data_IF_613278869458
#
_entry.id   IF_613278869458
#
_cell.length_a   1.000
_cell.length_b   1.000
_cell.length_c   1.000
_cell.angle_alpha   90.00
_cell.angle_beta   90.00
_cell.angle_gamma   90.00
#
_symmetry.space_group_name_H-M   'P 1'
#
loop_
_entity.id
_entity.type
_entity.pdbx_description
1 polymer ?
#
# COMPACT_ATOMS: atom_id res chain seq x y z
N UNK A 1 41.12 80.32 -53.58
CA UNK A 1 39.72 80.01 -53.70
C UNK A 1 40.00 78.87 -52.55
N UNK A 2 39.27 78.84 -51.02
CA UNK A 2 39.88 77.81 -50.60
C UNK A 2 38.50 77.81 -49.16
N UNK A 3 37.65 76.94 -49.28
CA UNK A 3 36.51 76.62 -48.82
C UNK A 3 36.03 75.63 -48.91
N UNK A 4 36.10 74.26 -48.23
CA UNK A 4 35.68 74.36 -46.79
C UNK A 4 34.08 74.47 -47.34
N UNK A 5 33.48 72.86 -47.17
CA UNK A 5 31.95 72.99 -46.51
C UNK A 5 31.97 70.99 -47.07
N UNK A 6 31.04 70.49 -46.02
CA UNK A 6 30.46 70.39 -44.71
C UNK A 6 29.44 68.76 -44.99
N UNK A 7 29.19 68.41 -43.51
CA UNK A 7 28.10 68.00 -43.76
C UNK A 7 28.42 66.25 -43.90
N UNK A 8 27.78 65.33 -42.70
CA UNK A 8 27.33 63.73 -42.85
C UNK A 8 26.00 63.46 -43.94
N UNK A 9 26.53 62.28 -44.20
CA UNK A 9 25.13 61.22 -44.05
C UNK A 9 25.15 60.60 -45.00
N UNK A 10 25.18 59.65 -44.08
CA UNK A 10 24.31 57.59 -44.87
C UNK A 10 24.19 57.42 -46.71
N UNK A 11 24.72 56.10 -46.91
CA UNK A 11 24.03 55.01 -47.10
C UNK A 11 24.42 54.80 -49.07
N UNK A 12 24.27 53.03 -48.94
CA UNK A 12 23.72 52.11 -50.31
C UNK A 12 24.92 52.27 -50.97
N UNK A 13 24.86 50.15 -51.78
CA UNK A 13 24.61 49.82 -52.25
C UNK A 13 25.03 48.50 -52.49
N UNK A 14 25.32 46.94 -52.91
CA UNK A 14 25.20 46.04 -53.50
C UNK A 14 24.22 45.04 -53.26
N UNK A 15 23.19 44.86 -54.04
CA UNK A 15 22.35 44.37 -53.93
C UNK A 15 22.63 42.77 -54.74
N UNK A 16 21.95 41.41 -54.80
CA UNK A 16 21.40 40.85 -55.60
C UNK A 16 22.58 39.40 -55.82
N UNK A 17 22.95 38.62 -54.57
CA UNK A 17 23.20 37.14 -55.35
C UNK A 17 22.06 36.51 -54.50
N UNK A 18 21.26 35.74 -55.12
CA UNK A 18 20.32 34.39 -54.20
C UNK A 18 21.27 33.70 -53.89
N UNK A 19 21.52 33.37 -52.49
CA UNK A 19 21.60 32.15 -52.16
C UNK A 19 20.26 31.91 -50.97
N UNK A 20 20.10 30.11 -51.69
CA UNK A 20 19.21 28.94 -51.43
C UNK A 20 19.23 28.71 -49.86
N UNK A 21 17.99 28.76 -49.57
CA UNK A 21 17.59 28.32 -48.10
C UNK A 21 17.03 27.07 -47.86
N UNK A 22 18.31 26.89 -46.72
CA UNK A 22 18.59 25.68 -46.14
C UNK A 22 17.36 25.45 -45.56
N UNK A 23 16.93 24.01 -45.11
CA UNK A 23 15.85 23.60 -43.63
C UNK A 23 17.09 23.94 -42.63
N UNK A 24 16.07 23.88 -41.36
CA UNK A 24 17.00 23.83 -40.07
C UNK A 24 17.19 22.45 -39.81
N UNK A 25 18.59 22.21 -38.86
CA UNK A 25 19.24 21.04 -38.47
C UNK A 25 18.15 21.10 -37.04
N UNK A 26 17.84 19.84 -36.56
CA UNK A 26 16.66 19.89 -35.30
C UNK A 26 17.40 20.27 -34.21
N UNK A 27 16.98 20.67 -33.21
CA UNK A 27 17.29 21.41 -32.28
C UNK A 27 17.41 19.74 -31.24
N UNK A 28 18.72 19.93 -30.57
CA UNK A 28 19.21 19.49 -29.48
C UNK A 28 18.08 18.53 -28.38
N UNK A 29 18.28 16.95 -28.74
CA UNK A 29 17.78 16.14 -28.17
C UNK A 29 18.15 16.52 -26.23
N UNK A 30 16.71 16.73 -25.34
CA UNK A 30 16.69 16.94 -24.12
C UNK A 30 17.45 15.45 -23.43
N UNK A 31 18.50 15.53 -22.97
CA UNK A 31 18.29 14.33 -22.10
C UNK A 31 17.12 13.91 -20.64
N UNK A 32 16.30 13.29 -20.68
CA UNK A 32 15.18 13.30 -19.78
C UNK A 32 16.40 12.46 -18.78
N UNK A 33 16.21 12.60 -17.25
CA UNK A 33 16.79 12.62 -16.17
C UNK A 33 16.35 10.67 -16.74
N UNK A 34 16.91 10.00 -16.39
CA UNK A 34 16.89 8.25 -16.24
C UNK A 34 15.45 7.65 -15.70
N UNK A 35 14.40 7.66 -15.54
CA UNK A 35 13.91 7.53 -14.55
C UNK A 35 14.06 6.28 -13.56
N UNK A 36 13.08 5.98 -12.62
CA UNK A 36 13.69 4.83 -11.54
C UNK A 36 13.84 3.44 -12.53
N UNK A 37 14.94 2.67 -12.53
CA UNK A 37 14.79 1.68 -13.31
C UNK A 37 14.18 0.48 -13.20
N UNK A 38 13.67 -0.16 -13.59
CA UNK A 38 12.64 -1.48 -13.37
C UNK A 38 13.00 -2.31 -12.85
N UNK A 39 11.83 -3.35 -12.30
CA UNK A 39 12.71 -4.24 -11.57
C UNK A 39 12.75 -5.69 -12.08
N UNK A 40 13.77 -5.95 -11.48
CA UNK A 40 14.15 -7.43 -12.05
C UNK A 40 13.38 -8.70 -12.71
N UNK A 41 12.09 -8.37 -12.10
CA UNK A 41 11.17 -9.40 -12.51
C UNK A 41 10.49 -9.16 -13.76
N UNK A 42 10.58 -7.98 -14.28
CA UNK A 42 10.29 -7.61 -15.43
C UNK A 42 11.02 -8.66 -17.27
N UNK A 43 12.64 -8.91 -16.34
CA UNK A 43 13.32 -10.04 -17.28
C UNK A 43 12.27 -11.34 -17.62
N UNK A 44 11.67 -11.35 -16.68
CA UNK A 44 11.15 -12.59 -17.42
C UNK A 44 9.29 -12.03 -18.12
N UNK A 45 8.92 -11.58 -17.95
CA UNK A 45 7.82 -10.50 -18.40
C UNK A 45 7.84 -9.80 -19.90
N UNK A 46 6.67 -9.96 -20.51
CA UNK A 46 6.53 -9.12 -21.45
C UNK A 46 5.63 -8.14 -21.13
N UNK A 47 5.99 -6.44 -21.54
CA UNK A 47 5.17 -5.82 -21.14
C UNK A 47 4.09 -4.87 -22.56
N UNK A 48 3.23 -4.90 -22.73
CA UNK A 48 2.74 -4.61 -23.48
C UNK A 48 2.26 -2.87 -23.69
N UNK A 49 2.19 -2.72 -24.80
CA UNK A 49 2.19 -1.02 -24.86
C UNK A 49 0.69 -0.34 -24.30
N UNK A 50 -0.34 -1.10 -23.88
CA UNK A 50 -1.22 -0.39 -23.76
C UNK A 50 -1.34 -0.25 -22.25
N UNK A 51 -0.55 1.44 -21.69
CA UNK A 51 -0.57 1.43 -20.30
C UNK A 51 -1.79 2.33 -20.35
N UNK A 52 -2.41 1.24 -19.37
CA UNK A 52 -3.73 2.29 -18.76
C UNK A 52 -3.59 2.35 -16.91
N UNK A 53 -3.71 3.92 -16.77
CA UNK A 53 -3.31 4.26 -15.47
C UNK A 53 -2.00 3.96 -14.56
N UNK A 54 -1.09 4.28 -15.58
CA UNK A 54 0.43 4.32 -15.19
C UNK A 54 0.90 2.77 -14.81
N UNK A 55 0.21 1.67 -15.19
CA UNK A 55 0.51 0.39 -15.38
C UNK A 55 0.95 0.06 -16.61
N UNK A 56 1.46 -0.77 -17.09
CA UNK A 56 1.60 -1.77 -18.02
C UNK A 56 1.02 -3.14 -17.93
N UNK A 57 0.12 -3.06 -19.19
CA UNK A 57 -0.42 -5.13 -18.79
C UNK A 57 0.84 -5.87 -19.19
N UNK A 58 1.32 -7.00 -18.25
CA UNK A 58 2.05 -7.99 -18.28
C UNK A 58 2.08 -9.26 -18.75
N UNK A 59 2.80 -9.85 -19.68
CA UNK A 59 2.87 -11.41 -19.39
C UNK A 59 3.77 -12.31 -19.39
N UNK A 60 3.48 -13.53 -18.58
CA UNK A 60 4.60 -14.34 -18.45
C UNK A 60 5.30 -15.17 -19.72
N UNK A 61 6.45 -14.67 -19.79
CA UNK A 61 7.32 -15.60 -20.77
C UNK A 61 7.67 -17.22 -20.63
N UNK A 62 6.90 -17.65 -19.24
CA UNK A 62 7.19 -19.24 -19.31
C UNK A 62 5.59 -19.32 -19.67
N UNK A 63 4.84 -19.04 -19.45
CA UNK A 63 3.30 -19.97 -18.84
C UNK A 63 2.18 -19.07 -19.74
N UNK A 64 2.69 -17.76 -20.55
CA UNK A 64 1.90 -17.01 -20.99
C UNK A 64 0.17 -15.99 -20.69
N UNK A 65 0.53 -16.50 -19.42
CA UNK A 65 -0.74 -15.59 -18.26
C UNK A 65 -0.19 -14.12 -18.53
N UNK A 66 -1.48 -13.67 -18.95
CA UNK A 66 -1.67 -12.25 -18.97
C UNK A 66 -2.36 -11.84 -18.14
N UNK A 67 -1.62 -10.21 -17.48
CA UNK A 67 -2.64 -9.30 -16.54
C UNK A 67 -2.51 -8.04 -17.10
N UNK A 68 -4.20 -7.51 -17.04
CA UNK A 68 -4.23 -6.16 -17.18
C UNK A 68 -3.21 -5.27 -17.01
N UNK A 69 -2.49 -5.59 -15.52
CA UNK A 69 -1.52 -4.88 -14.60
C UNK A 69 -0.72 -5.39 -14.05
N UNK A 70 0.43 -5.01 -14.69
CA UNK A 70 2.00 -5.82 -14.10
C UNK A 70 2.26 -4.99 -12.51
N UNK A 71 1.52 -5.74 -11.72
CA UNK A 71 2.26 -5.34 -10.11
C UNK A 71 3.45 -6.06 -9.88
N UNK A 72 4.51 -5.77 -9.59
CA UNK A 72 5.70 -6.66 -9.73
C UNK A 72 5.22 -7.68 -8.32
N UNK A 73 4.55 -7.32 -7.28
CA UNK A 73 4.25 -8.47 -5.93
C UNK A 73 3.97 -10.03 -6.39
N UNK A 74 2.55 -9.81 -7.48
CA UNK A 74 2.01 -10.55 -8.44
C UNK A 74 2.97 -10.93 -9.12
N UNK A 75 3.81 -10.59 -10.19
CA UNK A 75 4.42 -11.46 -10.91
C UNK A 75 5.32 -11.96 -10.07
N UNK A 76 6.02 -11.57 -9.04
CA UNK A 76 6.94 -12.19 -8.08
C UNK A 76 6.33 -13.57 -7.21
N UNK A 77 5.31 -13.33 -7.36
CA UNK A 77 4.33 -14.45 -6.78
C UNK A 77 4.11 -15.59 -7.43
N UNK A 78 3.43 -15.29 -8.93
CA UNK A 78 3.70 -15.88 -10.20
C UNK A 78 4.65 -16.74 -10.15
N UNK A 79 5.88 -16.11 -10.61
CA UNK A 79 7.12 -17.51 -10.45
C UNK A 79 7.83 -17.85 -9.48
N UNK A 80 7.26 -17.59 -8.52
CA UNK A 80 7.75 -18.68 -7.29
C UNK A 80 6.77 -19.87 -7.04
N UNK A 81 5.49 -19.18 -7.32
CA UNK A 81 4.29 -20.39 -6.31
C UNK A 81 3.07 -20.97 -7.51
N UNK A 82 3.37 -20.46 -8.78
CA UNK A 82 1.99 -21.01 -9.64
C UNK A 82 2.69 -21.26 -10.51
N UNK A 83 3.66 -20.73 -11.47
CA UNK A 83 4.40 -20.88 -12.66
C UNK A 83 4.96 -22.26 -12.36
N UNK A 84 4.53 -23.02 -13.48
CA UNK A 84 5.24 -24.50 -13.71
C UNK A 84 6.60 -24.75 -14.36
N UNK A 85 6.23 -24.00 -15.48
CA UNK A 85 7.34 -23.69 -16.80
C UNK A 85 8.53 -23.00 -16.56
N UNK A 86 8.41 -21.85 -15.29
CA UNK A 86 9.60 -21.43 -15.08
C UNK A 86 10.93 -22.48 -14.22
N UNK A 87 12.19 -21.58 -15.01
CA UNK A 87 13.08 -22.68 -14.78
C UNK A 87 13.71 -22.45 -13.07
N UNK A 88 14.16 -23.12 -12.55
CA UNK A 88 14.00 -23.78 -11.15
C UNK A 88 14.66 -23.02 -10.79
N UNK A 89 15.93 -22.33 -11.14
CA UNK A 89 16.60 -21.57 -10.43
C UNK A 89 16.13 -19.99 -10.33
N UNK A 90 15.20 -19.41 -11.16
CA UNK A 90 14.40 -18.42 -11.11
C UNK A 90 13.17 -18.59 -10.65
N UNK A 91 12.57 -19.32 -10.18
CA UNK A 91 11.59 -20.02 -8.68
C UNK A 91 12.48 -20.02 -7.72
N UNK A 92 13.28 -20.33 -7.36
CA UNK A 92 13.62 -20.59 -6.51
C UNK A 92 14.51 -19.25 -5.94
N UNK A 93 14.77 -18.58 -6.37
CA UNK A 93 15.42 -16.71 -6.18
C UNK A 93 14.31 -16.28 -5.87
N UNK A 94 12.92 -16.40 -6.53
CA UNK A 94 11.92 -15.59 -5.92
C UNK A 94 11.15 -16.37 -4.87
N UNK A 95 11.34 -17.46 -4.37
CA UNK A 95 10.58 -18.59 -2.93
C UNK A 95 11.48 -17.15 -2.50
N UNK A 96 12.90 -17.97 -2.07
CA UNK A 96 13.86 -16.94 -1.39
C UNK A 96 13.06 -15.26 -1.33
N UNK A 97 13.32 -14.71 -2.47
CA UNK A 97 12.95 -13.80 -1.91
C UNK A 97 11.21 -12.90 -1.28
N UNK A 98 10.58 -13.67 -1.64
CA UNK A 98 9.18 -13.76 -0.78
C UNK A 98 9.18 -14.35 0.70
N UNK A 99 10.12 -15.09 1.24
CA UNK A 99 10.45 -15.24 2.29
C UNK A 99 10.85 -14.08 2.80
N UNK A 100 12.06 -13.35 2.60
CA UNK A 100 12.47 -12.44 3.24
C UNK A 100 12.03 -11.50 3.47
N UNK A 101 10.91 -10.96 2.30
CA UNK A 101 10.51 -9.66 2.03
C UNK A 101 9.33 -9.47 3.33
N UNK A 102 8.91 -10.61 4.05
CA UNK A 102 8.04 -10.87 5.34
C UNK A 102 8.55 -10.25 6.83
N UNK A 103 9.95 -10.51 6.60
CA UNK A 103 11.09 -10.74 7.80
C UNK A 103 11.58 -9.02 7.75
N UNK A 104 12.03 -8.84 6.61
CA UNK A 104 12.87 -6.89 6.37
C UNK A 104 11.62 -6.16 6.52
N UNK A 105 10.14 -6.39 6.16
CA UNK A 105 9.04 -5.15 6.59
C UNK A 105 8.97 -4.48 8.17
N UNK A 106 9.52 -5.36 8.98
CA UNK A 106 9.26 -5.13 10.19
C UNK A 106 10.55 -4.18 10.80
N UNK A 107 11.27 -4.00 10.12
CA UNK A 107 12.37 -3.21 10.43
C UNK A 107 12.91 -1.71 9.93
N UNK A 108 12.21 -1.54 9.23
CA UNK A 108 12.61 -0.34 7.81
C UNK A 108 11.20 0.99 8.23
N UNK A 109 11.32 1.35 9.25
CA UNK A 109 11.25 2.88 9.74
C UNK A 109 11.94 3.40 8.92
N UNK A 110 11.88 4.05 7.84
CA UNK A 110 12.47 4.95 6.87
C UNK A 110 12.75 6.21 7.68
N UNK A 111 12.77 6.79 8.58
CA UNK A 111 13.12 7.72 9.25
C UNK A 111 13.99 8.92 8.33
N UNK A 112 13.16 9.21 7.78
CA UNK A 112 14.26 10.97 6.82
C UNK A 112 14.40 11.91 7.93
N UNK A 113 15.55 11.52 8.58
CA UNK A 113 16.30 12.68 9.38
C UNK A 113 15.74 14.23 8.99
N UNK A 114 14.53 14.79 9.54
CA UNK A 114 14.47 16.23 9.63
C UNK A 114 15.30 16.53 10.66
N UNK A 115 16.08 17.59 10.73
CA UNK A 115 16.98 18.06 11.50
C UNK A 115 16.09 18.48 12.63
N UNK A 116 15.76 18.19 14.02
CA UNK A 116 15.23 18.37 15.06
C UNK A 116 15.05 19.18 15.99
N UNK A 117 15.86 20.79 15.30
CA UNK A 117 16.59 21.45 16.17
C UNK A 117 15.77 23.07 15.96
N UNK A 118 14.71 22.73 14.96
CA UNK A 118 14.06 24.14 15.29
C UNK A 118 12.26 24.06 15.60
N UNK A 119 11.91 22.74 15.95
CA UNK A 119 10.52 23.02 16.61
C UNK A 119 10.47 22.81 17.91
N UNK A 120 11.29 22.88 18.80
CA UNK A 120 11.13 23.35 20.04
C UNK A 120 10.73 24.87 20.30
N UNK A 121 11.12 25.91 19.23
CA UNK A 121 10.69 27.08 19.29
C UNK A 121 9.50 27.48 19.03
N UNK A 122 8.91 26.41 18.50
CA UNK A 122 7.26 27.17 18.11
C UNK A 122 6.08 26.14 18.78
N UNK A 123 6.34 25.53 20.22
CA UNK A 123 5.48 25.24 20.65
C UNK A 123 4.80 23.92 20.21
N UNK A 124 5.22 22.93 18.83
CA UNK A 124 4.17 21.77 19.07
C UNK A 124 4.62 20.72 19.42
N UNK A 125 3.58 20.47 20.64
CA UNK A 125 3.76 19.03 20.99
C UNK A 125 4.32 18.05 20.07
N UNK A 126 5.40 16.87 19.86
CA UNK A 126 5.35 15.73 19.39
C UNK A 126 4.14 15.16 19.35
N UNK A 127 3.97 14.32 17.97
CA UNK A 127 2.84 13.25 18.18
C UNK A 127 3.79 12.26 18.47
N UNK A 128 2.55 11.93 19.56
CA UNK A 128 2.89 10.33 20.37
C UNK A 128 3.23 9.35 19.01
N UNK A 129 4.58 8.94 19.05
CA UNK A 129 5.15 7.93 18.34
C UNK A 129 5.43 6.96 18.65
N UNK A 130 5.12 6.85 20.50
CA UNK A 130 5.44 5.85 20.75
C UNK A 130 4.36 5.16 20.43
N UNK A 131 5.04 3.49 20.17
CA UNK A 131 4.10 2.50 20.35
C UNK A 131 3.43 2.25 21.64
N UNK A 132 2.43 3.26 22.17
CA UNK A 132 2.08 2.90 23.60
C UNK A 132 1.58 1.12 23.48
N UNK A 133 2.92 0.32 23.84
CA UNK A 133 2.29 -0.94 24.45
C UNK A 133 2.11 -0.53 25.92
N UNK A 134 0.63 -0.34 26.24
CA UNK A 134 -0.12 -0.38 27.47
C UNK A 134 0.73 -1.93 27.90
N UNK A 135 0.78 -1.73 29.49
CA UNK A 135 2.04 -2.83 30.06
C UNK A 135 0.79 -3.49 30.38
N UNK A 136 -0.51 -2.76 30.47
CA UNK A 136 -1.56 -4.06 30.78
C UNK A 136 -2.97 -3.14 30.16
N UNK A 137 -3.44 -4.31 29.61
CA UNK A 137 -4.78 -4.54 28.74
C UNK A 137 -6.22 -3.79 30.07
N UNK A 138 -6.48 -2.89 30.23
CA UNK A 138 -7.91 -2.11 30.77
C UNK A 138 -9.19 -3.13 31.03
N UNK A 139 -9.85 -3.24 32.36
CA UNK A 139 -11.06 -4.41 31.87
C UNK A 139 -12.19 -3.38 31.01
N UNK A 140 -11.99 -2.65 30.77
CA UNK A 140 -13.08 -1.99 29.03
C UNK A 140 -12.55 -2.35 27.80
N UNK A 141 -10.80 -2.45 28.02
CA UNK A 141 -10.60 -2.69 26.70
C UNK A 141 -10.68 -4.45 26.68
N UNK A 142 -10.45 -5.05 27.83
CA UNK A 142 -10.48 -6.26 27.86
C UNK A 142 -11.86 -7.14 27.60
N UNK A 143 -12.50 -6.41 27.71
CA UNK A 143 -14.12 -6.71 27.59
C UNK A 143 -14.49 -6.47 25.88
N UNK A 144 -13.80 -5.45 25.31
CA UNK A 144 -14.11 -5.20 24.07
C UNK A 144 -13.78 -6.31 23.11
N UNK A 145 -12.34 -6.53 23.68
CA UNK A 145 -11.30 -7.49 23.26
C UNK A 145 -12.71 -9.06 22.71
N UNK A 146 -12.84 -9.19 24.55
CA UNK A 146 -13.79 -10.72 24.25
C UNK A 146 -15.17 -10.59 23.29
N UNK A 147 -15.82 -9.51 23.66
CA UNK A 147 -17.01 -9.03 22.65
C UNK A 147 -16.80 -9.44 21.40
N UNK A 148 -15.85 -8.72 20.73
CA UNK A 148 -15.43 -8.73 19.17
C UNK A 148 -15.27 -10.06 18.83
N UNK A 149 -14.02 -10.87 19.66
CA UNK A 149 -13.72 -12.23 19.84
C UNK A 149 -14.91 -12.96 19.77
N UNK A 150 -16.06 -13.18 20.54
CA UNK A 150 -17.25 -13.59 20.36
C UNK A 150 -18.05 -13.72 19.35
N UNK A 151 -18.22 -12.60 19.30
CA UNK A 151 -18.88 -11.83 17.42
C UNK A 151 -18.50 -12.86 16.48
N UNK A 152 -16.82 -12.52 16.12
CA UNK A 152 -15.96 -13.62 15.42
C UNK A 152 -16.48 -14.57 14.96
N UNK A 153 -16.47 -15.51 16.10
CA UNK A 153 -16.76 -16.99 16.68
C UNK A 153 -18.11 -17.52 16.39
N UNK A 154 -19.36 -16.31 16.59
CA UNK A 154 -20.61 -16.85 16.53
C UNK A 154 -20.81 -16.39 14.63
N UNK A 155 -20.83 -15.05 14.55
CA UNK A 155 -20.99 -15.05 13.19
C UNK A 155 -20.30 -15.51 11.78
N UNK A 156 -18.99 -16.00 11.68
CA UNK A 156 -18.78 -16.69 10.98
C UNK A 156 -18.73 -18.23 11.41
N UNK A 157 -19.12 -19.26 12.03
CA UNK A 157 -19.26 -20.29 12.59
C UNK A 157 -18.16 -20.98 12.60
N UNK A 158 -17.04 -20.17 13.35
CA UNK A 158 -15.66 -20.77 13.41
C UNK A 158 -15.57 -21.38 14.98
N UNK A 159 -15.55 -22.89 15.04
CA UNK A 159 -15.71 -23.47 15.97
C UNK A 159 -15.07 -22.65 17.16
N UNK A 160 -15.82 -23.01 18.55
CA UNK A 160 -14.69 -22.31 20.28
C UNK A 160 -13.93 -23.19 20.24
N UNK A 161 -13.46 -24.11 19.74
CA UNK A 161 -12.24 -25.21 19.92
C UNK A 161 -11.33 -24.20 18.80
N UNK A 162 -11.40 -23.56 18.41
CA UNK A 162 -10.24 -22.59 17.43
C UNK A 162 -9.29 -21.69 18.28
N UNK A 163 -9.70 -21.00 19.61
CA UNK A 163 -9.45 -20.04 20.76
C UNK A 163 -8.69 -21.09 21.69
N UNK A 164 -8.25 -22.10 21.84
CA UNK A 164 -6.99 -23.23 22.29
C UNK A 164 -6.23 -23.11 21.24
N UNK A 165 -6.29 -23.16 19.56
CA UNK A 165 -5.56 -23.68 19.16
C UNK A 165 -3.93 -22.82 19.48
N UNK A 166 -2.88 -23.47 19.29
CA UNK A 166 -1.58 -22.97 19.64
C UNK A 166 -1.53 -21.56 18.54
N UNK A 167 -1.76 -21.85 17.14
CA UNK A 167 -1.85 -20.85 16.01
C UNK A 167 -2.63 -19.35 16.42
N UNK A 168 -3.90 -19.69 16.62
CA UNK A 168 -4.38 -18.34 17.58
C UNK A 168 -4.35 -18.15 18.24
N UNK A 169 -3.31 -18.89 19.59
CA UNK A 169 -3.17 -18.02 20.49
C UNK A 169 -1.86 -17.54 20.25
N UNK A 170 -1.05 -17.87 19.46
CA UNK A 170 -0.39 -16.85 18.57
C UNK A 170 -0.15 -15.56 18.08
N UNK A 171 -1.07 -16.06 16.99
CA UNK A 171 -1.81 -14.86 16.39
C UNK A 171 -2.34 -13.50 17.46
N UNK A 172 -2.96 -13.98 18.14
CA UNK A 172 -3.70 -13.07 19.31
C UNK A 172 -1.96 -12.56 20.37
N UNK A 173 -1.50 -13.58 20.50
CA UNK A 173 -0.38 -12.89 21.23
C UNK A 173 0.48 -11.94 20.83
N UNK A 174 0.89 -11.95 19.52
CA UNK A 174 1.77 -11.16 18.64
C UNK A 174 0.94 -9.99 18.36
N UNK A 175 -0.69 -9.63 18.39
CA UNK A 175 -1.27 -8.68 18.28
C UNK A 175 -1.47 -7.81 19.77
N UNK A 176 -1.77 -8.77 20.87
CA UNK A 176 -1.53 -7.94 22.24
C UNK A 176 -1.22 -8.99 23.22
N UNK A 177 0.05 -9.28 23.50
CA UNK A 177 0.96 -9.73 24.29
C UNK A 177 -0.06 -9.37 25.98
N UNK A 178 -0.36 -8.61 26.15
CA UNK A 178 -0.77 -8.45 27.58
C UNK A 178 -3.01 -8.55 27.63
N UNK A 179 -3.51 -9.33 26.58
CA UNK A 179 -4.24 -9.65 26.30
C UNK A 179 -4.66 -11.06 26.98
N UNK A 180 -5.53 -11.54 28.00
CA UNK A 180 -5.57 -12.78 28.17
C UNK A 180 -6.47 -13.56 27.34
N UNK A 181 -6.85 -14.41 27.02
CA UNK A 181 -7.55 -14.87 26.08
C UNK A 181 -8.40 -15.97 26.85
N UNK A 182 -9.94 -15.98 26.37
CA UNK A 182 -10.48 -17.05 27.45
C UNK A 182 -10.10 -18.40 26.67
N UNK A 183 -10.60 -19.74 27.65
CA UNK A 183 -10.74 -20.77 27.22
C UNK A 183 -12.24 -20.89 26.37
N UNK A 184 -12.06 -22.43 25.83
CA UNK A 184 -13.55 -22.21 25.05
C UNK A 184 -14.65 -22.13 26.02
N UNK A 185 -14.92 -22.74 27.04
CA UNK A 185 -15.91 -22.69 27.89
C UNK A 185 -16.41 -21.82 28.52
N UNK A 186 -15.70 -20.62 28.73
CA UNK A 186 -15.58 -19.51 28.78
C UNK A 186 -16.05 -18.55 27.80
N UNK A 187 -15.52 -18.68 26.64
CA UNK A 187 -16.03 -18.48 25.30
C UNK A 187 -17.84 -18.65 25.18
N UNK A 188 -17.23 -20.02 24.93
CA UNK A 188 -18.44 -20.30 24.44
C UNK A 188 -20.28 -20.07 25.38
N UNK A 189 -19.68 -20.52 26.55
CA UNK A 189 -20.88 -20.58 27.51
C UNK A 189 -21.28 -18.80 28.43
N UNK A 190 -20.09 -18.25 29.22
CA UNK A 190 -20.47 -16.99 29.53
C UNK A 190 -20.74 -16.24 28.75
N UNK A 191 -19.32 -15.65 27.68
CA UNK A 191 -19.28 -14.79 26.67
C UNK A 191 -20.55 -14.80 26.06
N UNK A 192 -20.95 -15.93 25.16
CA UNK A 192 -21.87 -16.14 24.33
C UNK A 192 -23.26 -15.68 24.79
N UNK A 193 -23.38 -16.08 26.01
CA UNK A 193 -24.79 -16.08 26.84
C UNK A 193 -25.06 -14.13 27.29
N UNK A 194 -23.86 -13.75 27.62
CA UNK A 194 -23.71 -12.00 28.00
C UNK A 194 -24.13 -11.50 26.55
N UNK A 195 -23.64 -11.93 25.54
CA UNK A 195 -23.64 -11.15 24.07
C UNK A 195 -24.95 -11.55 23.41
N UNK A 196 -26.24 -12.85 24.04
CA UNK A 196 -27.13 -13.08 23.40
C UNK A 196 -28.33 -12.28 24.27
N UNK A 197 -27.62 -12.32 25.69
CA UNK A 197 -28.80 -11.24 26.72
C UNK A 197 -28.74 -9.56 26.42
N UNK A 198 -27.14 -9.54 25.88
CA UNK A 198 -27.00 -7.76 25.59
C UNK A 198 -28.29 -7.56 24.07
N UNK A 199 -27.76 -8.37 23.42
CA UNK A 199 -28.40 -7.96 21.84
C UNK A 199 -30.10 -8.14 21.87
N UNK A 200 -30.38 -9.13 22.89
CA UNK A 200 -32.08 -9.27 22.99
C UNK A 200 -32.68 -8.38 23.77
N UNK A 201 -31.65 -7.48 25.00
CA UNK A 201 -32.22 -5.98 25.26
C UNK A 201 -32.01 -5.06 24.50
N UNK A 202 -31.13 -4.56 23.74
CA UNK A 202 -30.84 -3.96 22.27
C UNK A 202 -32.37 -4.14 21.68
N UNK A 203 -32.69 -5.10 21.07
CA UNK A 203 -33.48 -5.34 19.69
C UNK A 203 -34.99 -5.08 20.28
N UNK A 204 -35.22 -5.77 21.85
CA UNK A 204 -36.53 -5.34 22.60
C UNK A 204 -36.85 -3.50 22.66
N UNK A 205 -35.10 -3.14 22.81
CA UNK A 205 -35.44 -1.33 23.12
C UNK A 205 -35.81 -1.08 21.99
N UNK A 206 -34.72 -1.40 20.99
CA UNK A 206 -35.53 -0.85 19.67
C UNK A 206 -37.04 -1.19 19.20
N UNK A 207 -37.29 -2.74 19.07
CA UNK A 207 -39.04 -2.36 19.33
C UNK A 207 -39.84 -1.68 20.00
N UNK A 208 -39.43 -1.64 21.35
CA UNK A 208 -40.10 -0.90 22.04
C UNK A 208 -40.41 0.59 21.74
N UNK A 209 -39.38 1.42 20.79
CA UNK A 209 -39.62 2.88 20.34
C UNK A 209 -40.19 2.74 18.81
N UNK A 210 -40.55 1.62 18.33
CA UNK A 210 -41.42 1.30 17.09
C UNK A 210 -42.83 1.23 17.02
N UNK A 211 -43.56 2.86 16.67
CA UNK A 211 -44.59 3.27 16.84
C UNK A 211 -45.47 2.34 16.39
N UNK A 212 -44.74 1.83 15.05
CA UNK A 212 -45.75 0.97 13.51
C UNK A 212 -45.34 -0.76 13.78
N UNK A 213 -44.99 -1.40 14.41
CA UNK A 213 -44.67 -2.56 14.60
C UNK A 213 -46.28 -3.79 14.33
N UNK A 214 -47.47 -3.63 13.27
CA UNK A 214 -48.27 -4.01 13.24
C UNK A 214 -47.62 -5.87 12.82
N UNK A 215 -47.58 -6.66 13.73
CA UNK A 215 -47.54 -8.35 13.16
C UNK A 215 -48.54 -9.21 13.12
N UNK A 216 -48.16 -8.92 12.02
CA UNK A 216 -49.94 -9.68 11.43
C UNK A 216 -50.01 -11.28 11.91
N UNK A 217 -50.88 -11.45 12.64
CA UNK A 217 -50.88 -13.26 12.96
C UNK A 217 -51.55 -14.02 11.99
#
# INVERSE_FOLDING_TARGET
MANETDSLDETRSFQDLNFVKLPDLPETEEFKKPGKKKNDVWNYFIEEEARKFGHSPSTCVYCDDAWNRGRVPDMMAHLALQCEKVEASVKEQYLRILAQNNEQSSGRITTRKRKLNEEIATGIQPKITSKLQKSAIDPGQQYLCNRALTRFFVCYGVPFSTVESPFFIDLVMNLCVSYQLPDRKTLSDTWLSNEVARITVDVEGILKKQENLSLDK
#
